data_IF_962099530780
#
_entry.id   IF_962099530780
#
_cell.length_a   1.000
_cell.length_b   1.000
_cell.length_c   1.000
_cell.angle_alpha   90.00
_cell.angle_beta   90.00
_cell.angle_gamma   90.00
#
_symmetry.space_group_name_H-M   'P 1'
#
loop_
_entity.id
_entity.type
_entity.pdbx_description
1 polymer ?
#
# COMPACT_ATOMS: atom_id res chain seq x y z
N UNK A 1 5.17 9.40 -15.88
CA UNK A 1 3.82 8.91 -15.19
C UNK A 1 2.90 8.88 -16.25
N UNK A 2 2.44 10.57 -16.51
CA UNK A 2 0.87 11.12 -16.96
C UNK A 2 1.04 10.20 -18.52
N UNK A 3 2.39 10.41 -19.00
CA UNK A 3 2.20 9.47 -20.74
C UNK A 3 2.40 8.15 -20.50
N UNK A 4 3.02 7.38 -19.89
CA UNK A 4 3.03 6.15 -19.58
C UNK A 4 0.91 5.52 -19.46
N UNK A 5 0.55 6.22 -18.09
CA UNK A 5 -0.68 6.12 -18.17
C UNK A 5 -1.48 6.48 -19.72
N UNK A 6 -1.64 7.16 -20.05
CA UNK A 6 -1.97 7.51 -21.70
C UNK A 6 -1.88 6.55 -22.84
N UNK A 7 -0.50 6.21 -22.58
CA UNK A 7 -0.23 4.99 -23.37
C UNK A 7 -0.83 3.63 -23.52
N UNK A 8 -1.36 3.51 -22.02
CA UNK A 8 -1.76 2.26 -21.70
C UNK A 8 -3.16 2.36 -21.26
N UNK A 9 -3.82 3.37 -21.31
CA UNK A 9 -4.90 3.31 -21.57
C UNK A 9 -5.67 3.43 -22.94
N UNK A 10 -4.61 4.07 -23.86
CA UNK A 10 -5.09 3.99 -25.44
C UNK A 10 -4.87 2.32 -26.13
N UNK A 11 -3.56 1.61 -25.64
CA UNK A 11 -3.62 0.40 -25.72
C UNK A 11 -4.75 -0.62 -25.08
N UNK A 12 -5.64 -0.15 -23.87
CA UNK A 12 -6.71 -0.65 -23.47
C UNK A 12 -8.14 -0.33 -24.57
N UNK A 13 -7.70 0.95 -25.42
CA UNK A 13 -9.11 0.65 -26.10
C UNK A 13 -8.66 -0.01 -27.29
N UNK A 14 -7.83 -0.42 -27.66
CA UNK A 14 -7.83 -1.16 -28.55
C UNK A 14 -6.92 -0.43 -29.88
N UNK A 15 -6.05 1.14 -29.51
CA UNK A 15 -6.27 2.04 -30.36
C UNK A 15 -4.63 1.60 -30.87
N UNK A 16 -3.70 2.19 -32.05
CA UNK A 16 -2.48 2.67 -32.28
C UNK A 16 -2.33 3.74 -32.11
N UNK A 17 -0.74 3.71 -31.47
CA UNK A 17 -0.43 4.98 -30.54
C UNK A 17 1.12 5.05 -30.64
N UNK A 18 1.48 6.26 -31.06
CA UNK A 18 2.69 6.61 -31.06
C UNK A 18 3.66 7.10 -29.98
N UNK A 19 4.50 6.22 -29.50
CA UNK A 19 5.16 7.04 -28.05
C UNK A 19 6.66 6.08 -28.87
N UNK A 20 7.82 7.16 -27.90
CA UNK A 20 9.20 6.84 -27.75
C UNK A 20 9.25 5.53 -27.04
N UNK A 21 10.13 5.04 -27.77
CA UNK A 21 10.73 3.69 -26.88
C UNK A 21 12.19 3.57 -27.39
N UNK A 22 13.38 3.64 -26.31
CA UNK A 22 14.56 3.74 -26.50
C UNK A 22 14.40 4.70 -27.20
N UNK A 23 14.51 5.87 -27.46
CA UNK A 23 14.97 6.92 -27.90
C UNK A 23 14.57 6.90 -28.98
N UNK A 24 13.49 6.33 -29.51
CA UNK A 24 13.08 6.79 -30.81
C UNK A 24 11.20 6.32 -30.93
N UNK A 25 10.68 7.40 -31.97
CA UNK A 25 9.09 7.42 -31.77
C UNK A 25 8.76 5.88 -32.92
N UNK A 26 7.67 4.96 -32.06
CA UNK A 26 7.07 3.34 -32.51
C UNK A 26 5.72 4.22 -32.64
N UNK A 27 5.09 3.31 -33.35
CA UNK A 27 4.02 2.91 -33.72
C UNK A 27 4.04 1.68 -32.78
N UNK A 28 3.05 1.25 -31.51
CA UNK A 28 2.50 0.28 -30.74
C UNK A 28 1.28 0.14 -30.84
N UNK A 29 0.59 -1.66 -30.80
CA UNK A 29 -0.71 -1.41 -30.32
C UNK A 29 -0.29 -3.04 -30.01
N UNK A 30 -1.91 -3.30 -29.28
CA UNK A 30 -1.98 -4.70 -28.78
C UNK A 30 -2.13 -5.43 -30.25
N UNK A 31 -1.39 -6.64 -30.44
CA UNK A 31 -1.09 -7.64 -31.68
C UNK A 31 -2.66 -9.08 -31.16
N UNK A 32 -3.52 -9.15 -32.29
CA UNK A 32 -4.41 -10.16 -32.47
C UNK A 32 -5.62 -9.73 -31.24
N UNK A 33 -5.92 -9.04 -31.06
CA UNK A 33 -7.47 -8.60 -30.20
C UNK A 33 -8.46 -9.31 -30.84
N UNK A 34 -8.39 -9.85 -32.20
CA UNK A 34 -9.72 -10.71 -32.86
C UNK A 34 -9.45 -12.04 -31.59
N UNK A 35 -8.02 -12.37 -30.80
CA UNK A 35 -8.03 -13.47 -30.21
C UNK A 35 -9.08 -13.94 -28.53
N UNK A 36 -9.11 -12.56 -28.67
CA UNK A 36 -10.17 -12.22 -26.83
C UNK A 36 -8.88 -12.28 -25.58
N UNK A 37 -7.75 -12.34 -25.81
CA UNK A 37 -6.70 -12.57 -24.97
C UNK A 37 -6.66 -11.75 -23.73
N UNK A 38 -7.37 -9.98 -24.42
CA UNK A 38 -7.14 -8.99 -23.51
C UNK A 38 -8.24 -8.45 -23.87
N UNK A 39 -9.15 -8.10 -22.96
CA UNK A 39 -11.09 -7.80 -22.77
C UNK A 39 -10.43 -6.05 -22.98
N UNK A 40 -10.87 -5.86 -24.04
CA UNK A 40 -11.09 -4.34 -24.85
C UNK A 40 -12.30 -3.93 -24.63
N UNK A 41 -13.30 -4.57 -24.35
CA UNK A 41 -14.57 -4.12 -24.38
C UNK A 41 -15.40 -3.57 -23.06
N UNK A 42 -14.63 -3.91 -21.93
CA UNK A 42 -14.91 -3.39 -20.57
C UNK A 42 -13.43 -2.72 -20.08
N UNK A 43 -13.58 -1.55 -20.68
CA UNK A 43 -12.17 -0.71 -19.80
C UNK A 43 -12.06 -0.94 -18.79
N UNK A 44 -11.02 -1.52 -18.23
CA UNK A 44 -10.50 -1.50 -16.27
C UNK A 44 -10.75 -0.02 -15.93
N UNK A 45 -11.19 -0.28 -15.09
CA UNK A 45 -10.68 1.12 -14.06
C UNK A 45 -9.47 1.66 -13.44
N UNK A 46 -8.95 3.03 -13.69
CA UNK A 46 -7.46 3.59 -13.70
C UNK A 46 -7.43 4.01 -12.14
N UNK A 47 -6.67 3.13 -11.75
CA UNK A 47 -6.52 3.41 -10.09
C UNK A 47 -5.08 4.27 -9.69
N UNK A 48 -4.98 5.39 -8.60
CA UNK A 48 -3.65 6.25 -8.62
C UNK A 48 -3.24 6.04 -7.35
N UNK A 49 -2.18 5.43 -6.67
CA UNK A 49 -1.47 5.25 -5.43
C UNK A 49 -0.92 6.48 -5.19
N UNK A 50 -1.41 7.92 -4.73
CA UNK A 50 -1.11 9.13 -5.10
C UNK A 50 -0.61 10.04 -3.26
N UNK A 51 0.35 9.70 -3.50
CA UNK A 51 0.77 10.04 -1.48
C UNK A 51 0.91 11.88 -1.77
N UNK A 52 1.82 12.11 -2.68
CA UNK A 52 2.11 13.30 -2.86
C UNK A 52 1.09 14.34 -3.44
N UNK A 53 1.09 15.80 -3.48
CA UNK A 53 0.11 16.70 -4.31
C UNK A 53 0.39 16.57 -5.92
N UNK A 54 1.59 16.23 -6.52
CA UNK A 54 1.74 16.29 -7.78
C UNK A 54 0.60 14.95 -8.59
N UNK A 55 0.94 13.79 -7.77
CA UNK A 55 0.30 12.26 -8.15
C UNK A 55 -1.43 12.56 -7.69
N UNK A 56 -1.86 13.10 -6.73
CA UNK A 56 -2.98 13.80 -6.62
C UNK A 56 -3.31 14.80 -7.54
N UNK A 57 -2.71 15.15 -8.06
CA UNK A 57 -3.36 16.40 -9.46
C UNK A 57 -3.50 15.53 -10.21
N UNK A 58 -2.56 14.75 -10.56
CA UNK A 58 -2.71 13.66 -11.62
C UNK A 58 -3.87 12.97 -11.65
N UNK A 59 -3.89 12.31 -10.68
CA UNK A 59 -5.26 11.58 -10.22
C UNK A 59 -6.43 11.92 -10.52
N UNK A 60 -6.59 13.51 -10.21
CA UNK A 60 -8.11 14.26 -10.63
C UNK A 60 -7.95 14.66 -12.38
N UNK A 61 -6.90 15.13 -12.73
CA UNK A 61 -6.68 14.85 -13.95
C UNK A 61 -7.22 13.81 -14.63
N UNK A 62 -6.97 12.86 -14.68
CA UNK A 62 -7.12 11.38 -15.90
C UNK A 62 -8.59 11.18 -15.08
N UNK A 63 -8.95 11.59 -14.01
CA UNK A 63 -10.19 11.33 -13.83
C UNK A 63 -10.19 9.99 -13.16
N UNK A 64 -9.07 9.76 -12.06
CA UNK A 64 -8.73 7.82 -11.98
C UNK A 64 -9.34 8.07 -10.62
N UNK A 65 -9.35 6.38 -10.01
CA UNK A 65 -9.90 6.52 -8.63
C UNK A 65 -8.35 6.48 -7.66
N UNK A 66 -8.73 6.87 -6.38
CA UNK A 66 -7.61 7.14 -5.83
C UNK A 66 -7.59 6.38 -4.32
N UNK A 67 -5.99 5.44 -4.51
CA UNK A 67 -5.45 4.43 -3.45
C UNK A 67 -4.44 5.50 -2.59
N UNK A 68 -5.26 5.19 -1.22
CA UNK A 68 -4.49 5.63 0.00
C UNK A 68 -3.60 4.51 1.09
N UNK A 69 -2.31 4.14 1.02
CA UNK A 69 -1.98 3.08 1.83
C UNK A 69 -2.42 3.37 3.37
N UNK A 70 -3.78 3.75 3.75
CA UNK A 70 -4.36 3.60 4.99
C UNK A 70 -3.48 3.32 6.32
N UNK A 71 -2.37 4.04 6.39
CA UNK A 71 -1.50 3.78 7.47
C UNK A 71 -2.18 4.25 8.85
N UNK A 72 -3.14 4.93 9.10
CA UNK A 72 -4.21 5.12 10.06
C UNK A 72 -5.53 5.44 9.83
N UNK A 73 -6.94 5.33 10.68
CA UNK A 73 -7.72 6.45 10.38
C UNK A 73 -7.71 7.80 10.60
N UNK A 74 -7.09 8.06 11.38
CA UNK A 74 -7.01 9.84 11.25
C UNK A 74 -6.08 10.20 10.22
N UNK A 75 -4.99 9.55 9.64
CA UNK A 75 -3.89 10.11 8.23
C UNK A 75 -4.50 9.77 7.55
N UNK A 76 -5.51 8.24 6.90
CA UNK A 76 -6.29 8.75 5.82
C UNK A 76 -7.45 9.28 5.75
N UNK A 77 -8.32 9.68 6.94
CA UNK A 77 -8.86 10.83 6.67
C UNK A 77 -8.55 12.79 6.43
N UNK A 78 -7.22 12.50 6.76
CA UNK A 78 -6.92 13.92 6.57
C UNK A 78 -6.30 14.09 5.04
N UNK A 79 -5.77 12.83 4.89
CA UNK A 79 -5.43 12.08 3.34
C UNK A 79 -6.19 12.43 2.43
N UNK A 80 -7.73 12.08 2.44
CA UNK A 80 -9.01 12.40 1.54
C UNK A 80 -9.11 13.85 1.66
N UNK A 81 -9.17 14.42 2.56
CA UNK A 81 -9.62 15.86 2.93
C UNK A 81 -9.03 16.73 1.47
N UNK A 82 -7.30 16.09 1.84
CA UNK A 82 -6.51 16.84 0.64
C UNK A 82 -6.56 16.31 -0.43
N UNK A 83 -7.10 15.31 -0.72
CA UNK A 83 -7.20 14.62 -1.70
C UNK A 83 -8.46 15.58 -2.52
N UNK A 84 -9.83 15.31 -1.88
CA UNK A 84 -11.25 16.15 -2.60
C UNK A 84 -10.69 17.80 -2.77
N UNK A 85 -10.04 18.21 -1.87
CA UNK A 85 -9.73 19.61 -2.01
C UNK A 85 -8.77 20.06 -3.51
N UNK A 86 -8.21 19.16 -4.21
CA UNK A 86 -7.29 18.63 -5.27
C UNK A 86 -8.30 18.43 -6.03
N UNK A 87 -9.24 17.75 -6.02
CA UNK A 87 -10.49 16.98 -6.82
C UNK A 87 -11.25 18.35 -7.54
N UNK A 88 -11.41 18.74 -6.14
CA UNK A 88 -12.59 19.89 -6.33
C UNK A 88 -11.87 21.24 -7.06
N UNK A 89 -10.53 21.10 -7.20
CA UNK A 89 -9.56 22.71 -7.74
C UNK A 89 -9.61 22.24 -9.38
N UNK A 90 -9.98 21.12 -9.41
CA UNK A 90 -9.92 20.06 -10.90
C UNK A 90 -11.67 20.69 -12.02
N UNK A 91 -12.19 20.54 -10.95
CA UNK A 91 -13.66 21.13 -11.79
C UNK A 91 -14.63 20.16 -11.25
N UNK A 92 -14.37 18.93 -10.78
CA UNK A 92 -14.70 17.28 -9.89
C UNK A 92 -15.26 18.32 -9.42
N UNK A 93 -16.87 17.07 -9.23
CA UNK A 93 -17.52 16.91 -7.74
C UNK A 93 -16.80 16.18 -7.07
N UNK A 94 -17.07 16.35 -5.65
CA UNK A 94 -16.14 15.42 -4.39
C UNK A 94 -16.94 14.25 -4.11
N UNK A 95 -17.94 14.09 -4.81
CA UNK A 95 -18.62 13.27 -4.77
C UNK A 95 -18.44 11.75 -5.56
N UNK A 96 -17.96 12.30 -6.71
CA UNK A 96 -17.49 11.80 -7.90
C UNK A 96 -15.78 11.50 -7.18
N UNK A 97 -15.20 10.92 -6.42
CA UNK A 97 -14.27 10.61 -5.88
C UNK A 97 -14.13 8.92 -5.64
N UNK A 98 -13.83 8.28 -6.61
CA UNK A 98 -13.40 6.68 -5.62
C UNK A 98 -12.10 6.35 -4.98
N UNK A 99 -12.31 6.74 -3.76
CA UNK A 99 -11.58 7.03 -2.64
C UNK A 99 -11.44 5.13 -2.05
N UNK A 100 -10.07 4.60 -2.45
CA UNK A 100 -9.70 3.37 -1.99
C UNK A 100 -8.54 3.26 -0.61
N UNK A 101 -8.95 2.71 0.54
CA UNK A 101 -7.99 2.45 1.55
C UNK A 101 -7.37 1.11 1.44
N UNK A 102 -6.18 0.69 1.15
CA UNK A 102 -5.45 -0.42 0.88
C UNK A 102 -4.58 -0.67 2.31
N UNK A 103 -5.19 -1.45 3.24
CA UNK A 103 -4.73 -1.73 4.42
C UNK A 103 -3.98 -3.50 4.60
N UNK A 104 -3.22 -3.44 5.47
CA UNK A 104 -2.92 -4.91 5.70
C UNK A 104 -2.40 -4.87 7.14
N UNK A 105 -3.08 -6.40 7.68
CA UNK A 105 -2.74 -6.91 9.14
C UNK A 105 -3.67 -8.02 9.47
N UNK A 106 -3.40 -8.23 11.10
CA UNK A 106 -4.21 -9.42 11.21
C UNK A 106 -5.42 -9.23 11.99
N UNK A 107 -6.78 -9.98 11.94
CA UNK A 107 -7.82 -9.80 12.84
C UNK A 107 -7.34 -10.93 14.16
N UNK A 108 -6.75 -10.24 15.69
CA UNK A 108 -6.44 -10.79 16.65
C UNK A 108 -7.62 -11.50 17.40
N UNK A 109 -7.33 -13.00 17.23
CA UNK A 109 -8.55 -13.96 18.39
C UNK A 109 -8.46 -13.29 19.91
N UNK A 110 -9.45 -13.75 20.38
CA UNK A 110 -9.92 -13.26 21.72
C UNK A 110 -8.76 -13.71 22.46
N UNK A 111 -7.85 -13.23 23.47
CA UNK A 111 -6.94 -13.27 24.25
C UNK A 111 -5.18 -13.43 23.09
N UNK A 112 -5.30 -13.23 22.03
CA UNK A 112 -4.54 -13.52 21.24
C UNK A 112 -3.22 -12.02 20.94
N UNK A 113 -1.70 -12.49 21.52
CA UNK A 113 -1.32 -11.12 21.21
C UNK A 113 -0.92 -11.00 20.00
N UNK A 114 -0.49 -9.69 19.56
CA UNK A 114 -0.28 -9.26 18.46
C UNK A 114 1.14 -9.56 18.09
N UNK A 115 2.40 -9.61 18.55
CA UNK A 115 3.23 -10.75 17.92
C UNK A 115 3.29 -12.16 18.15
N UNK A 116 2.03 -12.25 18.44
CA UNK A 116 2.07 -14.41 18.48
C UNK A 116 2.41 -14.36 17.06
N UNK A 117 2.84 -15.93 16.84
CA UNK A 117 3.54 -16.46 15.24
C UNK A 117 2.93 -16.20 14.08
N UNK A 118 1.33 -16.16 14.00
CA UNK A 118 0.35 -16.43 13.71
C UNK A 118 0.07 -15.04 12.73
N UNK A 119 0.35 -14.06 13.86
CA UNK A 119 0.03 -12.78 13.46
C UNK A 119 1.26 -11.90 12.92
N UNK A 120 2.56 -12.69 13.74
CA UNK A 120 3.88 -12.03 12.18
C UNK A 120 4.10 -12.47 11.50
N UNK A 121 3.09 -13.67 11.13
CA UNK A 121 3.36 -14.14 9.64
C UNK A 121 2.03 -13.46 8.82
N UNK A 122 1.25 -12.66 9.11
CA UNK A 122 0.44 -12.09 8.62
C UNK A 122 0.64 -10.41 8.42
N UNK A 123 1.00 -9.91 9.43
CA UNK A 123 1.62 -8.34 9.74
C UNK A 123 2.65 -8.11 10.15
N UNK A 124 3.56 -8.89 10.04
CA UNK A 124 5.50 -8.95 10.41
C UNK A 124 5.41 -8.24 9.40
N UNK A 125 5.74 -9.13 8.24
CA UNK A 125 6.43 -7.99 7.09
C UNK A 125 5.96 -6.80 6.66
N UNK A 126 4.70 -6.29 7.32
CA UNK A 126 4.33 -4.98 6.74
C UNK A 126 4.76 -4.17 7.86
N UNK A 127 4.76 -4.94 8.93
CA UNK A 127 5.86 -4.05 10.27
C UNK A 127 6.98 -3.74 10.22
N UNK A 128 7.90 -5.16 9.68
CA UNK A 128 9.31 -4.84 8.96
C UNK A 128 9.79 -3.35 8.37
N UNK A 129 8.74 -3.29 6.95
CA UNK A 129 8.80 -2.16 6.03
C UNK A 129 9.35 -0.75 7.09
N UNK A 130 8.99 -0.92 8.54
CA UNK A 130 9.24 0.67 9.17
C UNK A 130 10.57 0.61 9.13
N UNK A 131 11.52 -0.81 9.62
CA UNK A 131 12.83 -0.85 10.23
C UNK A 131 13.32 -0.70 9.25
N UNK A 132 13.27 -1.48 7.74
CA UNK A 132 13.83 -1.18 6.47
C UNK A 132 14.18 0.27 6.21
N UNK A 133 12.99 0.98 6.18
CA UNK A 133 13.09 2.39 5.83
C UNK A 133 13.79 3.45 6.93
N UNK A 134 13.69 3.00 8.10
CA UNK A 134 15.02 3.21 9.10
C UNK A 134 16.56 3.01 9.17
N UNK A 135 16.23 1.81 8.46
CA UNK A 135 17.89 1.53 7.68
C UNK A 135 18.40 2.15 6.95
N UNK A 136 17.56 2.25 5.81
CA UNK A 136 18.47 3.20 4.19
C UNK A 136 18.11 4.55 4.72
N UNK A 137 17.49 5.07 5.68
CA UNK A 137 17.65 6.60 5.95
C UNK A 137 18.82 7.03 6.61
N UNK A 138 19.51 5.93 7.88
CA UNK A 138 20.42 5.88 8.43
C UNK A 138 21.56 5.51 8.13
N UNK A 139 21.81 4.37 6.90
CA UNK A 139 23.03 4.21 6.02
C UNK A 139 22.47 4.45 4.93
N UNK A 140 21.97 5.11 4.06
CA UNK A 140 22.09 5.58 2.55
C UNK A 140 21.40 6.62 2.30
N UNK A 141 20.98 7.60 3.46
CA UNK A 141 20.85 8.96 3.24
C UNK A 141 19.03 8.99 2.70
N UNK A 142 18.33 8.03 2.36
CA UNK A 142 16.85 8.03 1.98
C UNK A 142 16.38 8.63 2.82
N UNK A 143 15.39 9.98 2.62
CA UNK A 143 14.15 10.58 3.75
C UNK A 143 13.57 9.58 3.94
N UNK A 144 13.39 9.41 5.35
CA UNK A 144 12.32 8.65 6.23
C UNK A 144 11.56 9.40 7.29
N UNK A 145 10.59 9.74 7.62
CA UNK A 145 9.78 9.68 9.12
C UNK A 145 10.13 9.39 10.22
N UNK A 146 10.88 9.61 10.92
CA UNK A 146 10.90 9.22 12.42
C UNK A 146 9.93 7.99 12.69
N UNK A 147 10.38 7.17 13.18
CA UNK A 147 9.13 6.70 14.15
C UNK A 147 9.12 7.35 15.63
N UNK A 148 7.85 6.92 16.32
CA UNK A 148 7.44 7.14 17.51
C UNK A 148 8.73 7.39 18.78
N UNK A 149 8.98 7.63 19.73
CA UNK A 149 9.67 7.68 20.40
C UNK A 149 10.03 6.17 21.35
N UNK A 150 8.89 5.57 21.27
CA UNK A 150 8.74 4.16 22.25
C UNK A 150 9.63 3.30 21.07
N UNK A 151 9.78 3.40 19.90
CA UNK A 151 10.69 2.45 19.06
C UNK A 151 11.83 2.47 18.98
N UNK A 152 12.43 3.65 19.66
CA UNK A 152 13.57 3.98 19.55
C UNK A 152 14.64 2.98 19.51
N UNK A 153 15.05 2.15 20.44
CA UNK A 153 15.87 1.00 20.50
C UNK A 153 15.41 -0.06 19.89
N UNK A 154 14.36 0.02 19.71
CA UNK A 154 14.29 -1.25 18.32
C UNK A 154 14.75 -1.16 16.77
N UNK A 155 14.42 0.33 16.06
CA UNK A 155 15.16 1.44 15.28
C UNK A 155 16.43 0.69 15.43
N UNK A 156 17.34 1.79 16.32
CA UNK A 156 18.83 1.94 16.47
C UNK A 156 19.41 0.54 16.82
N UNK A 157 18.77 -0.58 17.41
CA UNK A 157 19.21 -2.35 16.95
C UNK A 157 19.03 -2.93 15.93
N UNK A 158 18.69 -2.31 14.98
CA UNK A 158 18.03 -3.21 13.83
C UNK A 158 18.87 -2.44 13.02
N UNK A 159 19.19 -0.89 13.10
CA UNK A 159 20.06 -0.10 12.23
C UNK A 159 21.25 -0.95 12.62
N UNK A 160 22.04 -1.33 13.59
CA UNK A 160 23.29 -1.59 13.84
C UNK A 160 23.23 -3.21 13.38
N UNK A 161 21.92 -3.60 12.79
CA UNK A 161 21.86 -4.96 12.43
C UNK A 161 22.20 -4.99 10.80
N UNK A 162 21.56 -4.01 10.20
CA UNK A 162 21.49 -3.96 9.12
C UNK A 162 22.94 -3.31 8.36
N UNK A 163 23.60 -2.41 9.47
CA UNK A 163 24.90 -1.96 9.17
C UNK A 163 25.82 -3.32 8.58
N UNK A 164 25.66 -4.43 9.08
CA UNK A 164 26.67 -5.47 8.96
C UNK A 164 25.95 -6.17 7.52
N UNK A 165 25.14 -6.01 6.73
CA UNK A 165 24.30 -6.72 6.05
C UNK A 165 25.63 -6.19 4.42
N UNK A 166 25.86 -7.28 3.91
CA UNK A 166 26.77 -7.45 2.34
C UNK A 166 25.65 -7.07 1.42
N UNK A 167 26.47 -6.77 0.39
CA UNK A 167 27.93 -6.32 0.20
C UNK A 167 27.56 -4.74 0.23
N UNK A 168 28.91 -4.69 0.93
CA UNK A 168 28.97 -2.78 1.53
C UNK A 168 29.12 -2.15 0.40
N UNK A 169 28.19 -1.20 0.81
CA UNK A 169 27.49 -0.13 -0.01
C UNK A 169 26.39 -0.88 -1.05
N UNK A 170 25.95 -1.84 -0.48
CA UNK A 170 24.90 -2.25 -1.30
C UNK A 170 23.71 -3.17 -0.14
N UNK A 171 24.19 -2.57 1.38
CA UNK A 171 23.34 -3.00 2.13
C UNK A 171 21.56 -3.65 1.97
N UNK A 172 21.13 -2.89 1.37
CA UNK A 172 19.66 -2.46 1.18
C UNK A 172 19.21 -3.56 0.75
N UNK A 173 19.86 -4.58 -0.30
CA UNK A 173 19.54 -5.93 -1.35
C UNK A 173 19.20 -6.66 0.13
N UNK A 174 20.15 -6.64 1.14
CA UNK A 174 19.58 -8.15 2.22
C UNK A 174 18.44 -6.77 3.30
N UNK A 175 18.72 -6.20 3.73
CA UNK A 175 17.49 -5.29 4.27
C UNK A 175 16.25 -5.24 3.61
N UNK A 176 16.00 -5.39 2.28
CA UNK A 176 14.82 -5.47 1.36
C UNK A 176 14.63 -6.98 1.47
N UNK A 177 15.55 -7.94 2.00
CA UNK A 177 15.46 -8.94 1.43
C UNK A 177 14.14 -9.87 1.71
N UNK A 178 12.68 -9.99 1.21
CA UNK A 178 11.44 -10.33 1.77
C UNK A 178 10.48 -9.53 2.22
N UNK A 179 11.09 -8.38 1.66
CA UNK A 179 10.20 -7.10 2.04
C UNK A 179 8.88 -7.75 1.31
N UNK A 180 7.75 -7.16 2.48
CA UNK A 180 6.33 -7.29 2.08
C UNK A 180 5.95 -8.83 1.78
N UNK A 181 6.95 -10.19 1.98
CA UNK A 181 6.58 -11.18 1.87
C UNK A 181 6.62 -12.12 2.87
N UNK A 182 7.94 -12.01 3.65
CA UNK A 182 7.67 -12.79 5.24
C UNK A 182 9.39 -12.16 5.81
N UNK A 183 8.72 -12.42 7.13
CA UNK A 183 9.85 -11.92 8.39
C UNK A 183 11.29 -12.98 8.47
N UNK A 184 12.18 -12.06 8.01
CA UNK A 184 13.49 -12.92 8.60
C UNK A 184 14.06 -13.21 9.54
N UNK A 185 14.57 -14.38 10.16
CA UNK A 185 14.90 -14.57 11.70
C UNK A 185 15.53 -13.38 12.29
N UNK A 186 16.35 -13.02 11.21
CA UNK A 186 17.13 -11.94 12.52
C UNK A 186 16.56 -10.70 12.58
N UNK A 187 15.57 -10.47 11.88
CA UNK A 187 14.43 -8.94 12.20
C UNK A 187 13.57 -9.26 13.15
N UNK A 188 13.66 -10.26 13.33
CA UNK A 188 12.16 -10.99 13.99
C UNK A 188 12.21 -10.20 15.19
N UNK A 189 13.27 -10.45 16.03
CA UNK A 189 12.88 -10.19 17.65
C UNK A 189 12.88 -8.45 17.81
N UNK A 190 12.94 -7.60 16.53
CA UNK A 190 12.58 -6.40 16.70
C UNK A 190 11.02 -6.10 16.15
N UNK A 191 10.07 -7.26 15.89
CA UNK A 191 8.83 -6.77 16.24
C UNK A 191 8.16 -7.05 17.34
N UNK A 192 7.84 -6.29 18.23
CA UNK A 192 6.99 -6.38 19.09
C UNK A 192 5.28 -6.13 18.57
N UNK A 193 4.80 -6.24 19.67
CA UNK A 193 3.21 -6.30 19.55
C UNK A 193 2.73 -5.32 19.30
N UNK A 194 3.66 -3.89 19.78
CA UNK A 194 2.92 -2.61 20.11
C UNK A 194 3.50 -2.38 18.70
N UNK A 195 4.65 -2.69 18.02
CA UNK A 195 5.08 -1.96 16.47
C UNK A 195 4.25 -2.60 15.82
N UNK A 196 4.07 -4.01 15.68
CA UNK A 196 2.92 -4.81 14.36
C UNK A 196 1.59 -3.82 14.70
N UNK A 197 1.40 -3.62 15.93
CA UNK A 197 -0.36 -2.39 15.64
C UNK A 197 -0.16 -1.45 15.31
N UNK A 198 1.26 -0.81 15.55
CA UNK A 198 1.50 1.18 14.88
C UNK A 198 1.62 0.73 13.68
N UNK A 199 1.76 -0.18 12.64
CA UNK A 199 2.44 -0.32 11.36
C UNK A 199 1.29 -0.67 10.58
N UNK A 200 0.22 -0.99 11.43
CA UNK A 200 -0.37 -2.35 10.91
C UNK A 200 -1.60 -2.11 11.22
N UNK A 201 -3.10 -2.70 10.26
CA UNK A 201 -4.54 -2.92 11.09
C UNK A 201 -5.08 -4.01 11.59
N UNK A 202 -3.57 -4.23 12.17
CA UNK A 202 -3.72 -5.95 14.02
C UNK A 202 -4.77 -4.95 14.59
N UNK A 203 -5.93 -5.73 15.02
CA UNK A 203 -6.72 -5.63 15.89
C UNK A 203 -7.69 -6.27 15.74
N UNK A 204 -8.49 -6.36 17.23
CA UNK A 204 -9.68 -7.32 17.35
C UNK A 204 -10.72 -6.69 16.51
N UNK A 205 -11.87 -8.13 16.20
CA UNK A 205 -12.56 -7.70 14.97
C UNK A 205 -13.66 -6.42 15.37
N UNK A 206 -14.22 -6.57 16.60
CA UNK A 206 -14.90 -4.58 17.10
C UNK A 206 -13.94 -3.55 16.86
N UNK A 207 -12.52 -3.60 17.17
CA UNK A 207 -12.39 -2.47 16.79
C UNK A 207 -11.70 -2.06 14.99
N UNK A 208 -11.63 -3.52 14.29
CA UNK A 208 -11.37 -3.20 12.85
C UNK A 208 -12.59 -3.14 12.52
N UNK A 209 -13.88 -3.32 12.92
CA UNK A 209 -14.94 -2.88 12.21
C UNK A 209 -15.20 -1.27 12.67
N UNK A 210 -14.99 -0.50 13.74
CA UNK A 210 -15.14 0.53 13.95
C UNK A 210 -14.25 1.51 13.20
N UNK A 211 -12.98 0.64 13.22
CA UNK A 211 -11.98 2.09 12.18
C UNK A 211 -12.34 2.03 10.89
N UNK A 212 -13.36 1.05 10.02
CA UNK A 212 -13.79 0.51 8.65
C UNK A 212 -14.89 1.63 8.59
N UNK A 213 -15.95 1.67 9.56
CA UNK A 213 -17.18 2.58 9.25
C UNK A 213 -16.41 3.77 9.62
N UNK A 214 -15.53 4.56 10.40
CA UNK A 214 -14.76 5.57 10.72
C UNK A 214 -14.35 5.96 8.96
N UNK A 215 -13.91 5.75 8.37
CA UNK A 215 -13.40 5.28 6.94
C UNK A 215 -14.58 5.53 5.97
N UNK A 216 -15.48 4.92 5.80
CA UNK A 216 -16.69 4.72 5.28
C UNK A 216 -17.39 6.18 5.92
N UNK A 217 -17.45 6.90 7.13
CA UNK A 217 -17.93 7.86 7.26
C UNK A 217 -17.12 8.90 6.25
N UNK A 218 -16.40 9.07 6.59
CA UNK A 218 -15.35 10.11 5.82
C UNK A 218 -15.36 10.08 4.16
N UNK A 219 -15.86 9.02 3.86
CA UNK A 219 -16.23 8.52 2.74
C UNK A 219 -15.44 7.82 1.49
N UNK A 220 -14.26 6.99 2.12
CA UNK A 220 -13.67 5.83 1.86
C UNK A 220 -15.02 4.63 0.90
N UNK A 221 -14.84 4.38 0.03
CA UNK A 221 -16.07 3.46 -0.86
C UNK A 221 -15.35 2.36 -1.01
N UNK A 222 -14.16 1.91 -1.02
CA UNK A 222 -13.78 0.58 -0.67
C UNK A 222 -12.60 0.63 0.34
N UNK A 223 -12.59 -0.67 0.64
CA UNK A 223 -11.25 -1.30 1.51
C UNK A 223 -10.63 -2.29 1.44
N UNK A 224 -9.57 -2.58 0.43
CA UNK A 224 -8.54 -3.71 0.27
C UNK A 224 -7.73 -4.10 1.41
N UNK A 225 -7.74 -5.27 1.42
CA UNK A 225 -6.87 -5.82 2.19
C UNK A 225 -5.50 -6.68 1.81
N UNK A 226 -4.02 -6.54 1.61
CA UNK A 226 -3.33 -7.51 1.43
C UNK A 226 -2.94 -8.98 2.19
N UNK A 227 -3.17 -9.64 1.51
CA UNK A 227 -3.13 -11.40 2.15
C UNK A 227 -1.69 -11.84 1.81
N UNK A 228 -1.09 -12.44 2.36
CA UNK A 228 0.55 -12.77 1.84
C UNK A 228 0.21 -13.96 1.79
N UNK A 229 1.28 -14.85 0.54
CA UNK A 229 1.84 -16.09 0.44
C UNK A 229 1.10 -17.04 1.70
N UNK A 230 0.76 -17.84 1.57
CA UNK A 230 0.67 -19.11 2.54
C UNK A 230 -0.37 -18.46 4.24
N UNK A 231 -0.97 -17.19 3.89
CA UNK A 231 -1.68 -16.53 4.59
C UNK A 231 -3.21 -16.62 3.98
N UNK A 232 -3.55 -17.60 3.12
CA UNK A 232 -4.91 -17.36 2.64
C UNK A 232 -5.80 -17.67 3.67
N UNK A 233 -6.21 -18.14 5.00
CA UNK A 233 -6.63 -18.33 5.70
C UNK A 233 -7.81 -17.14 6.18
N UNK A 234 -6.55 -16.50 6.06
CA UNK A 234 -7.00 -14.53 6.62
C UNK A 234 -7.80 -14.41 5.53
N UNK A 235 -8.02 -14.72 4.65
CA UNK A 235 -9.45 -14.37 3.90
C UNK A 235 -10.88 -14.59 4.62
N UNK A 236 -10.57 -15.81 5.67
CA UNK A 236 -12.21 -16.10 6.15
C UNK A 236 -12.28 -14.89 7.12
N UNK A 237 -10.98 -14.80 8.08
CA UNK A 237 -10.82 -13.80 9.06
C UNK A 237 -11.45 -12.71 9.24
N UNK A 238 -11.13 -11.81 7.37
CA UNK A 238 -11.50 -10.61 6.62
C UNK A 238 -12.94 -10.76 6.65
N UNK A 239 -13.33 -11.82 6.67
CA UNK A 239 -14.63 -12.32 5.55
C UNK A 239 -15.93 -12.18 6.41
N UNK A 240 -14.82 -12.26 7.83
CA UNK A 240 -16.03 -12.08 9.42
C UNK A 240 -16.13 -11.25 9.55
N UNK A 241 -14.96 -10.06 9.37
CA UNK A 241 -15.51 -8.27 9.76
C UNK A 241 -16.29 -8.09 8.39
N UNK A 242 -16.64 -8.23 7.15
CA UNK A 242 -16.58 -7.88 5.76
C UNK A 242 -18.69 -8.36 6.30
N UNK A 243 -18.99 -8.78 7.08
CA UNK A 243 -20.57 -9.80 7.18
C UNK A 243 -21.14 -8.34 8.25
N UNK A 244 -20.44 -8.07 9.31
CA UNK A 244 -20.43 -6.58 9.75
C UNK A 244 -21.45 -5.74 9.69
N UNK A 245 -21.14 -5.63 7.42
CA UNK A 245 -21.62 -4.74 7.36
C UNK A 245 -22.76 -4.73 5.82
N UNK A 246 -23.83 -5.83 6.71
CA UNK A 246 -24.67 -6.14 5.97
C UNK A 246 -26.11 -5.31 5.98
#
# INVERSE_FOLDING_TARGET
MEEYIRVVQALWRGETIETEIEGRQRLIRLLNPELGLINLRDPMPLYIAASGPKARALTAKLDGGWIDGAPSVERSVAALGAMRAIWTQAGRSADGLNAVAWAGGAVLEPGEKADSPRVIAQAGPRAATLLHRAADAALGGYPAAPLPPEFADAVAGYVEMARLYGPQGAHYLENHRGHLMFVRDDERKFLSADLIKAATWTATAPELIQRIEALEAAGFNQIVFSILPGQEHAVEDWGRIRRAFK
#
